data_IF_169644411930
#
_entry.id   IF_169644411930
#
_cell.length_a   1.000
_cell.length_b   1.000
_cell.length_c   1.000
_cell.angle_alpha   90.00
_cell.angle_beta   90.00
_cell.angle_gamma   90.00
#
_symmetry.space_group_name_H-M   'P 1'
#
loop_
_entity.id
_entity.type
_entity.pdbx_description
1 polymer ?
#
# COMPACT_ATOMS: atom_id res chain seq x y z
N UNK A 1 9.20 -7.89 22.90
CA UNK A 1 8.06 -9.31 22.74
C UNK A 1 8.40 -9.97 21.72
N UNK A 2 8.09 -11.66 21.52
CA UNK A 2 8.91 -12.40 21.06
C UNK A 2 7.98 -12.41 19.61
N UNK A 3 8.60 -12.91 18.35
CA UNK A 3 8.11 -13.13 17.09
C UNK A 3 6.44 -13.92 17.53
N UNK A 4 6.40 -15.11 18.20
CA UNK A 4 5.34 -15.29 18.09
C UNK A 4 4.24 -14.88 18.55
N UNK A 5 4.60 -13.86 19.55
CA UNK A 5 3.47 -13.02 20.46
C UNK A 5 3.14 -12.41 19.08
N UNK A 6 3.58 -11.31 18.05
CA UNK A 6 3.67 -10.80 16.96
C UNK A 6 2.46 -11.41 16.19
N UNK A 7 2.69 -12.79 15.61
CA UNK A 7 2.73 -13.59 14.84
C UNK A 7 0.92 -13.83 15.07
N UNK A 8 1.05 -13.97 16.75
CA UNK A 8 -0.24 -14.47 17.31
C UNK A 8 -1.24 -13.05 17.21
N UNK A 9 -0.89 -11.74 17.55
CA UNK A 9 -1.46 -10.37 17.71
C UNK A 9 -1.92 -10.01 16.36
N UNK A 10 -1.37 -10.51 15.08
CA UNK A 10 -1.87 -10.31 13.96
C UNK A 10 -2.93 -11.05 13.02
N UNK A 11 -2.54 -12.40 13.35
CA UNK A 11 -3.81 -13.37 13.15
C UNK A 11 -5.33 -13.27 13.67
N UNK A 12 -5.04 -12.90 15.55
CA UNK A 12 -6.34 -12.10 16.39
C UNK A 12 -6.89 -10.70 15.00
N UNK A 13 -6.15 -9.96 15.43
CA UNK A 13 -6.32 -8.57 14.37
C UNK A 13 -7.31 -9.36 13.03
N UNK A 14 -6.70 -9.71 12.14
CA UNK A 14 -6.92 -10.33 11.11
C UNK A 14 -8.73 -10.98 10.90
N UNK A 15 -8.28 -11.99 12.08
CA UNK A 15 -9.81 -12.77 12.28
C UNK A 15 -10.85 -11.84 12.92
N UNK A 16 -10.95 -10.71 13.48
CA UNK A 16 -11.58 -9.80 14.34
C UNK A 16 -11.85 -8.82 13.22
N UNK A 17 -11.18 -8.24 12.60
CA UNK A 17 -11.52 -7.56 11.27
C UNK A 17 -12.41 -8.53 10.36
N UNK A 18 -12.33 -9.57 9.62
CA UNK A 18 -13.20 -10.32 9.09
C UNK A 18 -14.65 -10.47 9.95
N UNK A 19 -14.27 -10.76 10.71
CA UNK A 19 -15.43 -10.95 11.93
C UNK A 19 -16.24 -10.27 11.57
N UNK A 20 -16.09 -8.90 12.14
CA UNK A 20 -16.83 -7.86 12.18
C UNK A 20 -17.04 -7.24 10.42
N UNK A 21 -16.42 -7.19 9.54
CA UNK A 21 -16.90 -7.42 8.15
C UNK A 21 -18.13 -7.94 8.09
N UNK A 22 -18.21 -9.22 8.36
CA UNK A 22 -18.92 -10.35 7.64
C UNK A 22 -20.12 -9.89 8.58
N UNK A 23 -20.49 -9.99 10.17
CA UNK A 23 -21.37 -9.27 10.69
C UNK A 23 -21.93 -8.13 10.14
N UNK A 24 -21.43 -7.08 9.94
CA UNK A 24 -22.07 -6.00 9.03
C UNK A 24 -22.74 -6.58 7.89
N UNK A 25 -22.33 -7.04 7.56
CA UNK A 25 -23.05 -7.47 5.58
C UNK A 25 -24.73 -8.47 5.78
N UNK A 26 -24.05 -9.40 6.74
CA UNK A 26 -25.11 -10.03 7.73
C UNK A 26 -25.97 -9.33 8.09
N UNK A 27 -26.21 -7.80 9.11
CA UNK A 27 -27.27 -7.00 9.54
C UNK A 27 -27.47 -6.10 8.34
N UNK A 28 -26.92 -5.61 7.79
CA UNK A 28 -26.93 -5.09 6.04
C UNK A 28 -28.51 -5.74 5.35
N UNK A 29 -28.11 -7.04 5.09
CA UNK A 29 -29.26 -7.69 4.63
C UNK A 29 -30.46 -8.40 4.90
N UNK A 30 -29.98 -8.81 6.33
CA UNK A 30 -31.16 -8.37 7.70
C UNK A 30 -31.91 -7.44 7.38
N UNK A 31 -31.37 -6.38 7.67
CA UNK A 31 -32.62 -5.35 7.57
C UNK A 31 -32.98 -4.74 5.94
N UNK A 32 -32.27 -4.74 5.46
CA UNK A 32 -32.77 -5.38 3.92
C UNK A 32 -34.26 -5.74 3.43
N UNK A 33 -34.28 -7.29 4.05
CA UNK A 33 -35.32 -8.20 3.96
C UNK A 33 -36.11 -7.94 4.89
N UNK A 34 -36.00 -7.15 5.88
CA UNK A 34 -37.25 -7.16 6.60
C UNK A 34 -37.92 -5.76 6.43
N UNK A 35 -37.06 -4.54 6.10
CA UNK A 35 -37.94 -3.19 5.22
C UNK A 35 -38.38 -3.75 4.10
N UNK A 36 -38.04 -4.47 3.09
CA UNK A 36 -38.82 -5.10 1.84
C UNK A 36 -40.32 -5.86 1.97
N UNK A 37 -40.22 -6.55 3.16
CA UNK A 37 -41.11 -7.65 3.71
C UNK A 37 -42.45 -6.29 4.23
N UNK A 38 -41.87 -5.32 5.10
CA UNK A 38 -42.78 -4.36 5.71
C UNK A 38 -43.58 -3.67 4.74
N UNK A 39 -42.90 -3.22 3.45
CA UNK A 39 -43.04 -2.51 2.37
C UNK A 39 -44.67 -3.46 1.78
N UNK A 40 -44.47 -4.75 1.30
CA UNK A 40 -44.98 -5.73 0.64
C UNK A 40 -46.07 -5.69 1.38
N UNK A 41 -46.12 -6.03 3.12
CA UNK A 41 -47.32 -6.01 3.86
C UNK A 41 -48.12 -5.20 3.80
N UNK A 42 -47.64 -3.51 3.66
CA UNK A 42 -48.03 -1.97 4.00
C UNK A 42 -48.73 -2.08 2.22
N UNK A 43 -48.40 -2.33 1.33
CA UNK A 43 -48.90 -2.16 0.35
C UNK A 43 -50.26 -3.69 -0.03
N UNK A 44 -49.65 -4.20 0.82
CA UNK A 44 -50.90 -5.67 0.48
C UNK A 44 -52.50 -5.14 1.51
N UNK A 45 -51.77 -4.85 2.55
CA UNK A 45 -53.22 -3.77 3.55
C UNK A 45 -53.33 -2.88 2.73
N UNK A 46 -52.78 -1.55 2.20
CA UNK A 46 -53.56 -0.50 1.82
C UNK A 46 -53.71 -1.09 0.03
N UNK A 47 -54.03 -1.97 -0.60
CA UNK A 47 -54.66 -2.22 -1.91
C UNK A 47 -55.66 -3.75 -1.22
N UNK A 48 -55.83 -3.90 -0.60
CA UNK A 48 -57.13 -4.62 0.21
C UNK A 48 -58.10 -3.35 0.71
N UNK A 49 -57.57 -2.55 1.37
CA UNK A 49 -58.54 -1.18 1.55
C UNK A 49 -59.49 -0.62 0.43
N UNK A 50 -58.19 -0.73 -0.68
CA UNK A 50 -58.56 -0.18 -2.06
C UNK A 50 -60.00 -1.18 -2.27
N UNK A 51 -59.75 -2.06 -2.64
CA UNK A 51 -60.87 -3.35 -3.22
C UNK A 51 -62.36 -2.86 -2.22
N UNK A 52 -62.01 -2.83 -1.19
CA UNK A 52 -62.95 -2.89 0.07
C UNK A 52 -63.45 -1.85 -0.40
N UNK A 53 -63.10 -0.18 -0.66
CA UNK A 53 -63.50 0.76 -0.90
C UNK A 53 -63.71 1.14 -2.16
N UNK A 54 -63.34 0.74 -3.17
CA UNK A 54 -64.10 1.03 -4.49
C UNK A 54 -65.43 -0.01 -4.51
N UNK A 55 -65.25 -1.21 -3.47
CA UNK A 55 -66.68 -2.42 -3.53
C UNK A 55 -68.21 -1.35 -3.16
N UNK A 56 -67.62 -0.73 -1.88
CA UNK A 56 -68.30 -0.18 -1.40
C UNK A 56 -68.80 0.88 -1.84
N UNK A 57 -68.62 2.08 -2.66
CA UNK A 57 -68.79 3.27 -3.80
C UNK A 57 -69.77 2.17 -4.54
N UNK A 58 -69.21 1.16 -5.25
CA UNK A 58 -70.08 0.77 -6.38
C UNK A 58 -71.54 -0.23 -5.60
N UNK A 59 -71.88 0.21 -4.45
CA UNK A 59 -72.72 -0.40 -3.49
C UNK A 59 -72.58 -2.40 -3.79
N UNK A 60 -71.86 -2.55 -4.09
CA UNK A 60 -71.43 -4.80 -4.21
C UNK A 60 -71.28 -4.73 -2.44
N UNK A 61 -71.86 -5.99 -2.60
CA UNK A 61 -72.32 -6.73 -1.67
C UNK A 61 -71.77 -7.92 -1.50
N UNK A 62 -71.12 -8.23 -2.34
CA UNK A 62 -70.23 -9.67 -2.60
C UNK A 62 -68.83 -9.84 -1.89
N UNK A 63 -68.56 -11.05 -1.31
CA UNK A 63 -67.39 -11.31 -0.61
C UNK A 63 -66.27 -11.42 -1.36
N UNK A 64 -65.10 -10.50 -1.38
CA UNK A 64 -64.02 -10.28 -1.82
C UNK A 64 -63.02 -11.45 -1.13
N UNK A 65 -62.70 -12.73 -1.66
CA UNK A 65 -62.22 -13.09 -1.07
C UNK A 65 -60.63 -12.94 -1.49
N UNK A 66 -59.67 -12.41 -0.70
CA UNK A 66 -58.19 -12.57 -1.32
C UNK A 66 -57.53 -11.56 -2.21
N UNK A 67 -58.16 -10.45 -2.63
CA UNK A 67 -58.81 -9.43 -3.28
C UNK A 67 -56.68 -9.53 -4.02
N UNK A 68 -55.96 -9.34 -3.17
CA UNK A 68 -54.60 -8.73 -3.55
C UNK A 68 -53.15 -10.30 -3.95
N UNK A 69 -53.10 -9.65 -4.67
CA UNK A 69 -51.83 -10.62 -5.31
C UNK A 69 -50.43 -10.45 -5.75
N UNK A 70 -49.87 -10.76 -5.29
CA UNK A 70 -48.20 -10.12 -5.66
C UNK A 70 -47.65 -11.48 -6.88
N UNK A 71 -47.47 -10.67 -8.16
CA UNK A 71 -47.05 -10.95 -9.39
C UNK A 71 -45.69 -11.55 -9.05
N UNK A 72 -44.75 -9.93 -9.12
CA UNK A 72 -43.36 -9.96 -8.85
C UNK A 72 -43.05 -9.35 -7.57
N UNK A 73 -41.77 -8.61 -7.40
CA UNK A 73 -41.77 -7.74 -6.27
C UNK A 73 -41.73 -7.13 -6.26
N UNK A 74 -42.38 -5.94 -7.23
CA UNK A 74 -42.73 -4.57 -7.38
C UNK A 74 -44.15 -4.06 -7.95
N UNK A 75 -44.78 -5.78 -8.53
CA UNK A 75 -46.24 -5.97 -9.21
C UNK A 75 -47.36 -6.26 -8.57
N UNK A 76 -48.67 -5.89 -7.98
CA UNK A 76 -49.58 -6.31 -7.49
C UNK A 76 -50.44 -6.34 -8.10
N UNK A 77 -51.49 -7.12 -8.43
CA UNK A 77 -52.77 -7.51 -8.99
C UNK A 77 -54.02 -6.88 -8.13
N UNK A 78 -55.01 -6.34 -8.16
CA UNK A 78 -55.88 -6.40 -7.36
C UNK A 78 -57.46 -6.79 -8.16
N UNK A 79 -58.30 -8.15 -7.63
CA UNK A 79 -58.99 -7.92 -7.99
C UNK A 79 -60.51 -7.22 -7.48
N UNK A 80 -61.23 -6.84 -8.70
CA UNK A 80 -62.30 -6.39 -8.39
C UNK A 80 -64.01 -6.82 -8.78
N UNK A 81 -64.44 -7.43 -8.55
CA UNK A 81 -65.86 -7.46 -8.89
C UNK A 81 -66.97 -6.86 -9.83
N UNK A 82 -66.55 -5.58 -9.34
CA UNK A 82 -67.42 -4.72 -10.44
C UNK A 82 -66.19 -3.46 -11.14
N UNK A 83 -67.08 -2.72 -12.21
CA UNK A 83 -66.12 -1.76 -12.93
C UNK A 83 -65.45 -0.73 -12.16
N UNK A 84 -64.12 -0.19 -12.68
CA UNK A 84 -62.91 0.56 -12.26
C UNK A 84 -63.42 2.04 -13.03
N UNK A 85 -63.71 3.03 -12.18
CA UNK A 85 -63.11 4.34 -12.56
C UNK A 85 -62.09 4.69 -12.75
N UNK A 86 -61.40 5.16 -13.14
CA UNK A 86 -59.83 5.61 -13.22
C UNK A 86 -59.37 6.53 -12.17
N UNK A 87 -60.14 7.92 -12.17
CA UNK A 87 -59.84 9.18 -10.97
C UNK A 87 -60.29 8.71 -10.11
N UNK A 88 -61.34 8.03 -10.02
CA UNK A 88 -62.04 7.46 -8.74
C UNK A 88 -60.88 6.20 -8.08
N UNK A 89 -60.08 5.59 -8.69
CA UNK A 89 -59.70 3.97 -8.20
C UNK A 89 -58.36 5.82 -7.77
N UNK A 90 -57.60 6.20 -8.77
CA UNK A 90 -56.52 7.40 -8.71
C UNK A 90 -56.54 7.49 -7.24
N UNK A 91 -57.54 8.37 -7.19
CA UNK A 91 -57.95 9.21 -5.87
C UNK A 91 -58.11 8.24 -4.50
N UNK A 92 -58.46 6.90 -4.52
CA UNK A 92 -58.31 5.84 -3.33
C UNK A 92 -57.00 5.68 -3.19
N UNK A 93 -56.23 4.93 -4.30
CA UNK A 93 -54.93 4.62 -3.93
C UNK A 93 -54.17 5.85 -3.50
N UNK A 94 -53.91 7.04 -4.07
CA UNK A 94 -53.37 7.81 -3.67
C UNK A 94 -53.33 8.10 -2.17
N UNK A 95 -54.57 8.26 -2.04
CA UNK A 95 -54.71 8.43 -0.28
C UNK A 95 -54.26 7.31 0.45
N UNK A 96 -54.62 5.70 0.49
CA UNK A 96 -54.49 5.16 0.90
C UNK A 96 -53.47 4.21 1.17
N UNK A 97 -52.08 4.96 0.24
CA UNK A 97 -50.41 5.28 0.00
C UNK A 97 -49.95 6.12 1.00
N UNK A 98 -50.95 7.52 0.65
CA UNK A 98 -50.36 8.65 1.91
C UNK A 98 -50.82 8.06 3.17
N UNK A 99 -51.71 7.53 3.61
CA UNK A 99 -52.44 7.02 5.08
C UNK A 99 -51.61 6.10 5.72
N UNK A 100 -50.65 4.95 4.83
CA UNK A 100 -49.93 3.86 4.80
C UNK A 100 -48.50 4.67 4.91
N UNK A 101 -47.62 5.87 4.63
CA UNK A 101 -46.68 6.20 4.83
C UNK A 101 -45.76 5.63 3.58
N UNK A 102 -46.50 4.73 2.36
CA UNK A 102 -45.79 4.32 0.90
C UNK A 102 -45.27 5.93 0.22
N UNK A 103 -44.00 6.41 0.62
CA UNK A 103 -43.59 7.37 0.09
C UNK A 103 -42.95 7.05 -1.17
N UNK A 104 -43.44 6.39 -2.20
CA UNK A 104 -42.66 6.41 -3.81
C UNK A 104 -43.80 6.11 -4.52
N UNK A 105 -43.52 6.87 -5.50
CA UNK A 105 -44.07 6.73 -6.68
C UNK A 105 -44.54 5.32 -7.58
N UNK A 106 -45.98 5.45 -7.63
CA UNK A 106 -46.44 3.75 -8.45
C UNK A 106 -47.45 4.17 -9.75
N UNK A 107 -47.22 3.16 -10.47
CA UNK A 107 -48.38 3.16 -11.72
C UNK A 107 -49.35 2.11 -11.60
N UNK A 108 -50.27 2.51 -11.95
CA UNK A 108 -51.34 1.64 -11.89
C UNK A 108 -51.67 1.39 -13.31
N UNK A 109 -52.96 0.02 -14.05
CA UNK A 109 -53.06 -0.13 -15.05
C UNK A 109 -54.90 -0.96 -15.10
N UNK A 110 -55.58 -0.28 -15.45
CA UNK A 110 -56.87 -1.17 -15.35
C UNK A 110 -56.64 -2.24 -16.65
N UNK A 111 -57.15 -3.16 -16.86
CA UNK A 111 -57.76 -4.41 -17.74
C UNK A 111 -59.04 -4.60 -17.85
N UNK A 112 -58.92 -5.02 -19.27
CA UNK A 112 -60.74 -5.34 -19.68
C UNK A 112 -60.60 -6.96 -19.11
N UNK A 113 -61.84 -7.51 -18.65
CA UNK A 113 -62.15 -8.51 -18.59
C UNK A 113 -62.15 -9.37 -19.68
N UNK A 114 -62.38 -9.13 -20.73
CA UNK A 114 -62.94 -9.66 -21.83
C UNK A 114 -61.84 -10.02 -23.01
N UNK A 115 -60.65 -9.17 -23.53
CA UNK A 115 -59.97 -8.79 -24.51
C UNK A 115 -58.61 -8.95 -23.54
N UNK A 116 -58.65 -9.02 -22.03
CA UNK A 116 -57.22 -8.77 -21.34
C UNK A 116 -56.53 -7.37 -21.57
N UNK A 117 -56.47 -6.84 -22.60
CA UNK A 117 -56.18 -5.42 -23.24
C UNK A 117 -56.22 -4.80 -21.63
N UNK A 118 -54.75 -3.85 -21.73
CA UNK A 118 -54.87 -2.50 -20.98
C UNK A 118 -55.79 -1.44 -21.17
N UNK A 119 -56.76 -1.26 -20.75
CA UNK A 119 -57.63 0.10 -20.74
C UNK A 119 -56.95 1.32 -20.72
N UNK A 120 -56.67 1.74 -19.28
CA UNK A 120 -56.14 2.43 -18.57
C UNK A 120 -54.69 2.25 -18.24
N UNK A 121 -53.56 3.43 -18.08
CA UNK A 121 -52.60 3.26 -17.54
C UNK A 121 -51.90 4.61 -17.23
N UNK A 122 -52.22 4.78 -15.88
CA UNK A 122 -51.19 6.38 -15.42
C UNK A 122 -50.25 5.98 -14.54
N UNK A 123 -49.00 6.85 -14.68
CA UNK A 123 -47.55 6.98 -13.33
C UNK A 123 -48.42 8.25 -12.75
N UNK A 124 -48.34 7.75 -11.09
CA UNK A 124 -48.42 8.92 -10.16
C UNK A 124 -47.57 9.60 -9.14
N UNK A 125 -46.99 10.56 -9.46
CA UNK A 125 -45.76 10.72 -8.79
C UNK A 125 -46.08 11.13 -7.61
N UNK A 126 -45.65 10.47 -6.44
CA UNK A 126 -45.83 11.07 -5.24
C UNK A 126 -44.69 11.99 -4.59
N UNK A 127 -43.83 12.35 -4.80
CA UNK A 127 -42.67 13.50 -5.00
C UNK A 127 -42.76 13.67 -6.21
N UNK A 128 -42.39 15.34 -5.88
CA UNK A 128 -42.97 16.40 -6.98
C UNK A 128 -42.35 16.18 -7.56
N UNK A 129 -41.13 15.99 -8.06
CA UNK A 129 -40.37 16.33 -9.18
C UNK A 129 -39.81 15.52 -10.69
N UNK A 130 -40.50 14.19 -10.84
CA UNK A 130 -40.47 13.42 -12.25
C UNK A 130 -41.57 13.43 -13.01
N UNK A 131 -41.49 14.12 -14.30
CA UNK A 131 -42.32 13.60 -15.43
C UNK A 131 -41.69 12.74 -16.17
N UNK A 132 -41.64 11.80 -15.79
CA UNK A 132 -40.99 10.66 -16.52
C UNK A 132 -42.41 9.51 -17.11
N UNK A 133 -42.62 9.54 -18.09
CA UNK A 133 -44.02 8.65 -18.89
C UNK A 133 -42.69 7.54 -19.36
N UNK A 134 -43.12 7.09 -18.61
CA UNK A 134 -42.31 5.15 -19.18
C UNK A 134 -43.95 4.24 -19.82
N UNK A 135 -43.15 3.90 -21.22
CA UNK A 135 -44.11 3.53 -22.16
C UNK A 135 -44.43 1.73 -21.17
N UNK A 136 -45.66 1.78 -20.85
CA UNK A 136 -46.40 0.31 -20.45
C UNK A 136 -46.36 -0.43 -21.41
N UNK A 137 -46.02 -0.75 -23.23
CA UNK A 137 -46.37 -1.95 -23.58
C UNK A 137 -45.46 -2.87 -23.94
N UNK A 138 -44.95 -3.31 -22.75
CA UNK A 138 -43.64 -4.34 -22.82
C UNK A 138 -44.11 -5.54 -21.36
N UNK A 139 -45.00 -5.32 -21.16
CA UNK A 139 -44.85 -6.50 -19.72
C UNK A 139 -46.17 -6.86 -20.00
N UNK A 140 -46.44 -8.09 -20.85
CA UNK A 140 -47.53 -9.36 -20.81
C UNK A 140 -47.95 -10.42 -19.95
N UNK A 141 -47.60 -9.90 -18.26
CA UNK A 141 -48.16 -10.56 -17.95
C UNK A 141 -49.27 -11.21 -17.68
N UNK A 142 -50.25 -12.19 -18.32
CA UNK A 142 -51.51 -12.62 -18.22
C UNK A 142 -52.22 -12.92 -17.19
N UNK A 143 -52.93 -12.68 -16.53
CA UNK A 143 -54.26 -13.00 -15.46
C UNK A 143 -55.25 -13.87 -16.46
N UNK A 144 -55.83 -14.69 -16.16
CA UNK A 144 -56.59 -15.58 -16.92
C UNK A 144 -57.96 -15.84 -16.36
N UNK A 145 -58.32 -15.16 -15.12
CA UNK A 145 -59.30 -14.81 -14.25
C UNK A 145 -60.40 -13.97 -14.79
N UNK A 146 -61.63 -14.30 -15.09
CA UNK A 146 -63.04 -13.27 -15.46
C UNK A 146 -63.23 -12.41 -14.68
N UNK A 147 -62.56 -11.78 -13.67
CA UNK A 147 -62.93 -10.74 -13.08
C UNK A 147 -62.09 -9.71 -13.39
N UNK A 148 -63.56 -7.92 -13.05
CA UNK A 148 -62.60 -6.82 -13.11
C UNK A 148 -61.13 -6.71 -12.21
N UNK A 149 -60.54 -5.97 -12.75
CA UNK A 149 -58.72 -6.39 -11.77
C UNK A 149 -58.02 -5.48 -12.54
N UNK A 150 -57.19 -5.19 -11.48
CA UNK A 150 -55.92 -3.45 -11.89
C UNK A 150 -55.01 -3.95 -11.54
N UNK A 151 -53.26 -4.01 -11.91
CA UNK A 151 -52.61 -3.52 -11.21
C UNK A 151 -51.24 -2.48 -10.98
N UNK A 152 -50.98 -2.72 -9.76
CA UNK A 152 -49.96 -2.05 -9.52
C UNK A 152 -49.03 -1.88 -9.55
N UNK A 153 -47.72 -1.00 -10.01
CA UNK A 153 -46.58 -1.55 -10.19
C UNK A 153 -45.43 -0.19 -9.37
N UNK A 154 -44.83 -0.45 -8.64
CA UNK A 154 -43.75 0.22 -8.20
C UNK A 154 -42.25 0.32 -8.52
N UNK A 155 -42.07 1.02 -9.73
CA UNK A 155 -40.62 1.41 -10.51
C UNK A 155 -39.64 1.44 -9.53
N UNK A 156 -39.35 1.87 -8.27
CA UNK A 156 -38.61 2.66 -7.63
C UNK A 156 -38.72 2.01 -6.06
N UNK A 157 -39.00 1.45 -6.17
CA UNK A 157 -39.02 0.36 -5.01
C UNK A 157 -37.49 -0.02 -4.29
N UNK A 158 -37.01 -0.54 -4.61
CA UNK A 158 -35.41 -1.03 -4.75
C UNK A 158 -35.04 0.48 -4.02
N UNK A 159 -35.25 1.37 -4.51
CA UNK A 159 -34.44 2.84 -4.34
C UNK A 159 -34.92 3.35 -2.66
N UNK A 160 -36.52 3.19 -3.10
CA UNK A 160 -37.22 3.72 -1.64
C UNK A 160 -36.46 3.23 -0.52
N UNK A 161 -36.48 1.62 -0.84
CA UNK A 161 -35.88 0.50 0.14
C UNK A 161 -34.51 0.99 1.18
N UNK A 162 -33.55 1.12 -0.24
CA UNK A 162 -32.33 1.70 0.17
C UNK A 162 -32.19 2.74 1.05
N UNK A 163 -32.87 3.83 0.66
CA UNK A 163 -33.25 5.07 1.73
C UNK A 163 -33.52 5.08 2.55
N UNK A 164 -34.63 4.14 2.94
CA UNK A 164 -34.93 3.55 4.31
C UNK A 164 -33.91 3.04 5.41
N UNK A 165 -32.45 2.88 4.60
CA UNK A 165 -31.30 2.40 5.29
C UNK A 165 -30.07 3.26 5.66
N UNK A 166 -30.46 4.38 5.63
CA UNK A 166 -29.58 5.29 5.99
C UNK A 166 -28.21 4.89 7.34
N UNK A 167 -29.22 4.72 8.19
CA UNK A 167 -28.34 4.52 9.23
C UNK A 167 -27.38 3.31 9.25
N UNK A 168 -27.86 2.02 8.23
CA UNK A 168 -27.11 0.67 7.97
C UNK A 168 -25.77 1.14 6.78
N UNK A 169 -25.98 1.82 6.47
CA UNK A 169 -25.46 2.60 5.31
C UNK A 169 -24.35 3.32 6.22
N UNK A 170 -24.91 4.13 6.91
CA UNK A 170 -23.54 5.43 6.96
C UNK A 170 -23.26 4.17 8.33
N UNK A 171 -23.47 3.47 9.35
CA UNK A 171 -23.26 2.46 9.95
C UNK A 171 -21.99 1.66 9.26
N UNK A 172 -21.89 1.19 8.19
CA UNK A 172 -21.25 0.28 7.37
C UNK A 172 -19.77 1.38 7.29
N UNK A 173 -20.23 2.73 6.44
CA UNK A 173 -18.94 3.20 6.10
C UNK A 173 -18.29 3.77 7.16
N UNK A 174 -18.87 3.97 9.03
CA UNK A 174 -18.36 4.06 9.66
C UNK A 174 -17.21 2.47 9.91
N UNK A 175 -17.68 1.88 10.14
CA UNK A 175 -16.73 0.48 10.12
C UNK A 175 -15.93 0.49 9.69
N UNK A 176 -15.96 0.74 8.03
CA UNK A 176 -14.89 0.58 7.23
C UNK A 176 -13.85 1.62 7.53
N UNK A 177 -13.91 2.76 7.82
CA UNK A 177 -13.12 3.53 8.50
C UNK A 177 -12.59 3.41 9.56
N UNK A 178 -12.89 2.83 10.42
CA UNK A 178 -12.30 2.44 12.09
C UNK A 178 -11.58 1.02 11.29
N UNK A 179 -11.85 0.01 10.25
CA UNK A 179 -10.95 -1.20 9.70
C UNK A 179 -9.89 -0.71 9.17
N UNK A 180 -10.20 0.76 8.38
CA UNK A 180 -9.21 1.00 7.48
C UNK A 180 -8.08 1.83 8.66
N UNK A 181 -8.37 2.30 9.70
CA UNK A 181 -7.33 3.02 11.09
C UNK A 181 -6.81 1.74 11.99
N UNK A 182 -7.51 1.10 12.06
CA UNK A 182 -6.52 -0.01 12.70
C UNK A 182 -5.75 -0.98 12.02
N UNK A 183 -5.88 -1.31 10.21
CA UNK A 183 -5.33 -1.90 9.46
C UNK A 183 -3.89 -1.11 8.94
N UNK A 184 -4.21 0.47 9.20
CA UNK A 184 -2.51 1.19 8.72
C UNK A 184 -1.83 1.12 10.42
N UNK A 185 -2.67 1.46 11.65
CA UNK A 185 -1.65 1.37 13.13
C UNK A 185 -1.01 0.11 13.21
N UNK A 186 -1.42 -1.07 12.75
CA UNK A 186 -0.63 -1.97 12.84
C UNK A 186 0.57 -2.45 11.67
N UNK A 187 0.19 -1.92 10.59
CA UNK A 187 1.27 -1.55 9.93
C UNK A 187 2.66 -0.52 10.00
N UNK A 188 2.42 0.33 10.54
CA UNK A 188 2.56 1.60 11.65
C UNK A 188 3.90 0.44 12.65
N UNK A 189 3.02 0.13 13.45
CA UNK A 189 3.83 -0.94 14.28
C UNK A 189 5.33 -1.64 13.98
N UNK A 190 4.34 -2.55 13.05
CA UNK A 190 5.21 -3.06 12.25
C UNK A 190 6.85 -2.78 11.54
N UNK A 191 6.23 -1.84 11.19
CA UNK A 191 7.37 -1.05 10.17
C UNK A 191 8.56 -0.91 11.37
N UNK A 192 7.83 -0.34 11.99
CA UNK A 192 8.56 0.42 13.63
C UNK A 192 9.44 -0.50 14.05
N UNK A 193 8.49 -1.81 14.81
CA UNK A 193 9.67 -2.85 14.79
C UNK A 193 10.67 -3.18 14.33
N UNK A 194 10.57 -3.66 12.79
CA UNK A 194 11.36 -4.16 11.77
C UNK A 194 13.01 -2.68 12.07
N UNK A 195 12.19 -2.04 12.12
CA UNK A 195 13.55 -0.48 12.11
C UNK A 195 13.97 -0.18 13.58
N UNK A 196 13.26 -1.03 14.82
CA UNK A 196 13.86 -1.05 15.84
C UNK A 196 15.02 -2.80 16.25
N UNK A 197 14.80 -3.87 15.55
CA UNK A 197 15.26 -5.05 15.44
C UNK A 197 16.58 -4.21 14.21
N UNK A 198 16.91 -3.83 13.24
CA UNK A 198 17.68 -3.89 12.57
C UNK A 198 18.66 -2.69 13.78
N UNK A 199 17.61 -1.84 14.27
CA UNK A 199 18.83 -0.70 14.61
C UNK A 199 19.25 -1.34 16.17
N UNK A 200 19.28 -2.81 16.60
CA UNK A 200 19.30 -3.30 17.94
C UNK A 200 20.85 -3.98 16.90
N UNK A 201 20.41 -4.53 15.88
CA UNK A 201 21.64 -5.47 14.88
C UNK A 201 22.44 -4.83 14.83
N UNK A 202 22.32 -3.77 14.45
CA UNK A 202 23.59 -3.03 14.46
C UNK A 202 24.64 -2.42 15.54
N UNK A 203 23.83 -1.89 16.80
CA UNK A 203 24.49 -1.66 17.86
C UNK A 203 24.97 -3.02 17.95
N UNK A 204 24.42 -4.30 18.31
CA UNK A 204 25.48 -5.46 18.62
C UNK A 204 26.38 -5.76 17.78
N UNK A 205 26.36 -5.42 16.18
CA UNK A 205 27.41 -5.50 15.71
C UNK A 205 28.53 -4.78 16.04
N UNK A 206 28.25 -3.28 15.97
CA UNK A 206 28.81 -2.30 16.30
C UNK A 206 29.89 -2.61 17.51
N UNK A 207 29.23 -3.17 18.53
CA UNK A 207 30.08 -3.13 19.80
C UNK A 207 31.10 -4.54 19.65
N UNK A 208 30.77 -5.28 19.23
CA UNK A 208 31.38 -6.59 18.50
C UNK A 208 32.44 -6.02 17.51
N UNK A 209 32.51 -5.08 16.52
CA UNK A 209 33.49 -4.83 15.71
C UNK A 209 34.49 -3.50 16.47
N UNK A 210 34.07 -2.93 17.11
CA UNK A 210 35.01 -2.02 18.32
C UNK A 210 35.56 -2.53 19.29
N UNK A 211 35.16 -3.64 19.86
CA UNK A 211 35.80 -5.29 20.87
C UNK A 211 37.18 -5.57 19.93
N UNK A 212 37.04 -6.47 19.13
CA UNK A 212 38.35 -7.10 18.50
C UNK A 212 39.73 -5.82 19.09
N UNK A 213 39.65 -4.61 18.11
CA UNK A 213 40.51 -3.98 17.93
C UNK A 213 41.11 -3.68 19.21
N UNK A 214 40.14 -3.11 20.25
CA UNK A 214 40.59 -2.49 22.02
C UNK A 214 41.13 -3.68 22.27
N UNK A 215 40.86 -4.90 22.12
CA UNK A 215 41.15 -6.40 22.90
C UNK A 215 42.84 -6.70 22.34
N UNK A 216 43.10 -6.34 21.12
CA UNK A 216 44.00 -6.79 20.28
C UNK A 216 44.87 -5.66 20.93
N UNK A 217 44.69 -4.09 21.07
CA UNK A 217 45.25 -3.30 21.51
C UNK A 217 45.97 -3.54 23.19
N UNK A 218 45.03 -3.68 23.66
CA UNK A 218 44.87 -4.05 25.23
C UNK A 218 46.23 -5.34 24.96
N UNK A 219 46.07 -6.77 24.59
CA UNK A 219 46.89 -7.85 24.46
C UNK A 219 48.15 -6.89 24.35
N UNK A 220 48.17 -6.47 22.68
CA UNK A 220 49.57 -5.70 22.66
C UNK A 220 50.46 -4.99 23.47
N UNK A 221 49.60 -4.26 24.27
CA UNK A 221 50.14 -3.39 25.27
C UNK A 221 50.63 -3.97 26.48
N UNK A 222 50.02 -5.09 26.98
CA UNK A 222 50.23 -5.94 27.79
C UNK A 222 51.92 -7.12 27.59
N UNK A 223 51.92 -6.96 26.49
CA UNK A 223 53.04 -7.86 25.65
C UNK A 223 54.71 -6.45 25.79
N UNK A 224 54.35 -5.28 25.44
CA UNK A 224 54.94 -4.13 25.63
C UNK A 224 55.41 -3.85 26.97
N UNK A 225 54.75 -4.42 28.13
CA UNK A 225 54.45 -3.68 29.43
C UNK A 225 56.04 -4.96 30.27
N UNK A 226 55.90 -6.18 29.33
CA UNK A 226 56.54 -7.27 29.89
C UNK A 226 58.41 -6.53 29.70
N UNK A 227 59.25 -7.16 30.79
CA UNK A 227 60.06 -7.05 31.19
C UNK A 227 61.28 -7.79 29.99
N UNK A 228 60.51 -8.41 29.30
CA UNK A 228 61.16 -9.23 28.39
C UNK A 228 61.26 -8.71 27.17
N UNK A 229 60.22 -7.57 26.51
CA UNK A 229 60.40 -7.49 25.42
C UNK A 229 61.35 -5.95 24.94
N UNK A 230 62.33 -5.44 26.07
CA UNK A 230 63.36 -4.88 26.02
C UNK A 230 64.22 -5.73 25.28
N UNK A 231 64.63 -6.78 25.14
CA UNK A 231 65.78 -7.90 25.08
C UNK A 231 65.38 -8.02 23.18
N UNK A 232 64.30 -7.77 22.75
CA UNK A 232 63.91 -8.28 21.19
C UNK A 232 63.07 -6.78 20.39
N UNK A 233 64.05 -6.52 19.98
CA UNK A 233 63.65 -5.27 19.50
C UNK A 233 62.51 -5.43 17.88
N UNK A 234 62.58 -6.44 17.63
CA UNK A 234 61.72 -6.24 16.30
C UNK A 234 60.40 -6.72 17.11
N UNK A 235 60.19 -7.92 18.10
CA UNK A 235 58.70 -7.74 18.46
C UNK A 235 58.16 -6.43 19.08
N UNK A 236 59.36 -5.58 19.94
CA UNK A 236 58.73 -4.13 19.98
C UNK A 236 58.25 -3.55 19.25
N UNK A 237 59.08 -3.80 17.52
CA UNK A 237 58.35 -3.03 16.16
C UNK A 237 57.23 -3.48 15.87
N UNK A 238 56.64 -4.60 16.21
CA UNK A 238 56.06 -5.40 15.47
C UNK A 238 54.22 -5.25 16.51
N UNK A 239 54.68 -5.37 17.61
CA UNK A 239 53.54 -4.92 18.55
C UNK A 239 53.31 -3.48 18.77
N UNK A 240 54.31 -2.61 18.65
CA UNK A 240 53.96 -0.97 17.91
C UNK A 240 53.13 -1.01 16.90
N UNK A 241 53.66 -1.32 15.87
CA UNK A 241 52.82 -1.75 14.05
C UNK A 241 51.37 -1.78 14.81
N UNK A 242 51.05 -3.17 15.58
CA UNK A 242 49.79 -3.84 15.42
C UNK A 242 48.62 -2.59 16.44
N UNK A 243 49.08 -1.75 17.47
CA UNK A 243 48.86 -0.70 18.12
C UNK A 243 48.36 0.11 17.22
N UNK A 244 49.13 0.66 16.29
CA UNK A 244 49.21 1.66 15.61
C UNK A 244 48.14 1.44 14.44
N UNK A 245 48.00 0.06 13.77
CA UNK A 245 47.14 -0.49 12.58
C UNK A 245 45.61 -0.57 13.28
N UNK A 246 45.48 -1.07 14.20
CA UNK A 246 44.26 -0.85 15.24
C UNK A 246 43.84 0.21 15.80
N UNK A 247 44.35 1.32 15.73
CA UNK A 247 43.95 2.79 15.94
C UNK A 247 43.75 3.37 15.60
N UNK A 248 44.23 3.46 14.36
CA UNK A 248 43.84 3.96 12.96
C UNK A 248 42.57 3.24 12.04
N UNK A 249 41.95 1.60 12.14
CA UNK A 249 41.16 1.06 12.48
C UNK A 249 39.89 1.29 12.94
N UNK A 250 40.28 1.95 14.34
CA UNK A 250 39.15 2.32 15.54
C UNK A 250 38.97 3.87 15.00
N UNK A 251 39.72 4.27 15.29
CA UNK A 251 39.44 5.87 14.36
C UNK A 251 38.72 6.17 13.11
N UNK A 252 38.93 5.27 11.71
CA UNK A 252 38.02 5.13 10.91
C UNK A 252 36.89 4.38 11.29
N UNK A 253 36.37 3.66 12.17
CA UNK A 253 34.98 3.14 12.57
C UNK A 253 34.74 4.66 13.47
N UNK A 254 35.10 4.92 13.95
CA UNK A 254 34.18 6.12 14.90
C UNK A 254 33.56 7.21 14.10
N UNK A 255 34.78 7.37 12.78
CA UNK A 255 34.40 8.62 11.67
C UNK A 255 32.97 8.27 11.32
N UNK A 256 33.28 7.08 10.30
CA UNK A 256 32.22 6.32 9.79
C UNK A 256 30.60 6.95 10.82
N UNK A 257 31.00 6.12 11.71
CA UNK A 257 29.28 6.42 13.04
C UNK A 257 29.24 7.79 13.00
N UNK A 258 29.87 9.13 13.25
CA UNK A 258 29.58 10.03 13.49
C UNK A 258 28.77 11.03 12.32
N UNK A 259 29.94 10.59 11.26
CA UNK A 259 29.43 10.77 9.87
C UNK A 259 27.98 10.64 9.33
N UNK A 260 27.08 9.32 10.24
CA UNK A 260 26.29 8.85 10.01
C UNK A 260 25.29 9.56 10.55
N UNK A 261 25.72 10.04 11.95
CA UNK A 261 25.11 10.99 12.97
C UNK A 261 24.83 12.43 12.47
N UNK A 262 25.70 12.82 11.87
CA UNK A 262 26.12 14.19 11.28
C UNK A 262 24.62 14.31 10.26
N UNK A 263 24.40 13.00 9.50
CA UNK A 263 23.15 12.98 8.14
C UNK A 263 21.92 12.74 8.98
N UNK A 264 21.56 12.78 10.05
CA UNK A 264 20.62 12.68 11.24
C UNK A 264 19.92 14.39 11.52
N UNK A 265 20.73 14.85 11.88
CA UNK A 265 20.91 16.56 11.93
C UNK A 265 20.37 17.24 10.13
N UNK A 266 19.26 18.00 10.72
CA UNK A 266 19.00 18.70 9.56
C UNK A 266 19.59 19.82 9.27
N UNK A 267 20.93 19.49 9.48
CA UNK A 267 21.76 21.16 9.58
C UNK A 267 22.84 20.86 8.31
N UNK A 268 23.03 19.71 7.55
CA UNK A 268 23.92 19.13 6.76
C UNK A 268 23.77 20.32 5.61
N UNK A 269 24.84 21.51 5.20
CA UNK A 269 25.30 21.85 4.18
C UNK A 269 26.11 21.31 3.97
N UNK A 270 26.03 21.45 2.17
CA UNK A 270 27.15 21.24 1.46
C UNK A 270 28.20 22.22 1.25
N UNK A 271 29.15 21.66 0.91
CA UNK A 271 30.75 23.05 0.55
C UNK A 271 30.11 22.13 -1.42
N UNK A 272 29.80 22.88 -1.53
CA UNK A 272 28.73 23.40 -3.52
C UNK A 272 29.80 23.63 -4.17
N UNK A 273 31.09 23.27 -4.77
CA UNK A 273 32.04 23.91 -6.18
C UNK A 273 31.54 23.04 -6.80
N UNK A 274 32.65 23.08 -7.84
CA UNK A 274 33.29 22.95 -9.31
C UNK A 274 33.80 21.58 -9.08
N UNK A 275 33.24 20.76 -9.28
CA UNK A 275 33.82 19.08 -9.58
C UNK A 275 34.35 18.50 -10.59
N UNK A 276 35.45 17.96 -10.86
CA UNK A 276 35.97 17.24 -12.39
C UNK A 276 35.72 15.81 -11.87
N UNK A 277 34.61 15.06 -12.04
CA UNK A 277 34.61 13.99 -11.88
C UNK A 277 35.37 12.90 -12.49
N UNK A 278 36.21 13.14 -13.57
CA UNK A 278 36.92 12.05 -13.53
C UNK A 278 38.59 12.04 -12.71
N UNK A 279 38.73 13.52 -12.23
CA UNK A 279 39.86 13.44 -11.31
C UNK A 279 39.59 13.00 -10.06
N UNK A 280 38.76 13.02 -9.51
CA UNK A 280 37.86 12.34 -8.03
C UNK A 280 37.50 11.17 -8.65
N UNK A 281 37.39 10.41 -9.33
CA UNK A 281 37.58 9.18 -9.68
C UNK A 281 38.60 8.62 -9.86
N UNK A 282 39.62 9.25 -10.19
CA UNK A 282 40.77 8.64 -10.81
C UNK A 282 41.74 8.76 -9.02
N UNK A 283 41.46 9.71 -8.28
CA UNK A 283 42.23 9.97 -7.44
C UNK A 283 41.50 8.80 -6.25
N UNK A 284 40.21 8.72 -5.82
CA UNK A 284 39.56 7.58 -5.53
C UNK A 284 39.83 6.22 -6.12
N UNK A 285 39.92 6.07 -7.08
CA UNK A 285 40.51 4.49 -7.21
C UNK A 285 41.93 4.12 -7.32
N UNK A 286 42.84 5.26 -7.20
CA UNK A 286 44.37 5.11 -6.76
C UNK A 286 44.73 4.23 -5.20
N UNK A 287 43.53 5.14 -4.25
CA UNK A 287 43.52 4.60 -3.04
C UNK A 287 43.14 3.07 -2.84
N UNK A 288 42.57 2.80 -3.80
CA UNK A 288 42.65 0.99 -3.71
C UNK A 288 43.35 -0.03 -4.67
N UNK A 289 44.81 0.57 -5.17
CA UNK A 289 45.34 -0.03 -6.32
C UNK A 289 46.13 -0.93 -6.01
N UNK A 290 46.97 -0.70 -4.04
CA UNK A 290 47.55 -1.74 -3.53
C UNK A 290 46.31 -2.56 -3.01
N UNK A 291 45.28 -2.65 -2.58
CA UNK A 291 44.37 -3.75 -1.88
C UNK A 291 44.07 -4.46 -3.44
N UNK A 292 44.09 -4.11 -4.90
CA UNK A 292 43.64 -4.65 -5.37
C UNK A 292 44.98 -5.08 -6.19
N UNK A 293 45.56 -5.06 -6.05
CA UNK A 293 47.13 -5.71 -6.49
C UNK A 293 47.44 -6.86 -5.39
N UNK A 294 47.02 -6.75 -4.40
CA UNK A 294 47.36 -8.11 -3.28
C UNK A 294 46.27 -8.92 -3.56
N UNK A 295 45.39 -8.76 -3.79
CA UNK A 295 44.03 -8.99 -4.32
C UNK A 295 44.08 -9.98 -6.00
N UNK A 296 45.52 -9.84 -6.20
CA UNK A 296 44.97 -10.30 -7.72
C UNK A 296 44.24 -9.76 -8.97
N UNK A 297 43.43 -8.68 -7.75
CA UNK A 297 42.26 -8.15 -9.25
C UNK A 297 42.56 -7.08 -9.99
N UNK A 298 41.82 -6.32 -10.26
CA UNK A 298 42.11 -5.31 -12.01
C UNK A 298 40.89 -4.48 -11.72
N UNK A 299 40.77 -2.94 -11.62
CA UNK A 299 39.80 -1.81 -11.44
C UNK A 299 40.11 -1.39 -13.33
N UNK A 300 39.14 -1.53 -14.10
CA UNK A 300 39.06 -1.05 -15.03
C UNK A 300 38.19 0.43 -15.63
N UNK A 301 38.81 1.28 -15.85
CA UNK A 301 38.35 2.83 -16.42
C UNK A 301 38.57 3.31 -17.60
N UNK A 302 36.49 4.01 -17.69
CA UNK A 302 36.22 3.75 -19.08
C UNK A 302 35.63 5.17 -19.32
N UNK A 303 36.41 6.10 -19.49
CA UNK A 303 35.48 7.64 -19.43
C UNK A 303 34.94 7.73 -20.95
N UNK A 304 33.70 7.81 -21.42
CA UNK A 304 33.23 8.43 -22.41
C UNK A 304 32.46 9.65 -22.41
N UNK A 305 32.07 9.96 -21.45
CA UNK A 305 31.42 11.00 -20.89
C UNK A 305 32.64 12.29 -21.21
N UNK A 306 32.10 13.27 -22.04
CA UNK A 306 32.71 14.24 -22.79
C UNK A 306 32.97 15.57 -21.80
N UNK A 307 32.00 15.64 -20.81
CA UNK A 307 31.46 16.30 -20.18
C UNK A 307 31.90 16.06 -18.59
N UNK A 308 32.52 15.91 -17.77
CA UNK A 308 32.83 15.55 -16.65
C UNK A 308 32.76 16.41 -15.36
N UNK A 309 32.27 18.06 -15.49
CA UNK A 309 32.46 18.90 -14.70
C UNK A 309 31.08 18.63 -14.01
N UNK A 310 30.70 19.13 -12.78
CA UNK A 310 29.65 19.09 -12.09
C UNK A 310 29.42 20.25 -10.56
N UNK A 311 28.37 20.55 -10.56
CA UNK A 311 28.03 21.53 -9.16
C UNK A 311 28.27 20.30 -8.02
N UNK A 312 28.78 20.58 -6.86
CA UNK A 312 29.13 19.32 -6.20
C UNK A 312 29.64 19.32 -5.02
N UNK A 313 29.97 18.68 -3.85
CA UNK A 313 31.02 18.78 -2.65
C UNK A 313 31.56 17.69 -2.67
N UNK A 314 33.02 17.65 -3.42
CA UNK A 314 34.11 17.27 -3.78
C UNK A 314 34.24 15.74 -2.32
N UNK A 315 34.26 16.41 -1.31
CA UNK A 315 34.66 15.18 -0.09
C UNK A 315 33.37 14.37 -0.03
N UNK A 316 31.85 14.88 0.28
CA UNK A 316 31.00 13.92 0.30
C UNK A 316 30.65 13.13 -0.95
N UNK A 317 31.07 13.58 -2.33
CA UNK A 317 31.06 12.71 -3.45
C UNK A 317 32.20 11.82 -3.66
N UNK A 318 33.29 12.33 -3.35
CA UNK A 318 34.64 11.22 -2.86
C UNK A 318 34.26 10.32 -2.10
N UNK A 319 33.51 10.37 -1.25
CA UNK A 319 33.34 9.17 0.04
C UNK A 319 31.94 8.48 -0.69
N UNK A 320 31.39 8.90 -1.27
CA UNK A 320 30.21 8.20 -2.22
C UNK A 320 30.68 7.20 -2.91
N UNK A 321 31.57 7.60 -4.02
CA UNK A 321 32.26 6.40 -4.46
C UNK A 321 33.44 5.66 -3.98
N UNK A 322 34.25 5.82 -2.83
CA UNK A 322 34.87 5.00 -2.23
C UNK A 322 33.88 4.02 -1.61
N UNK A 323 32.71 4.02 -1.01
CA UNK A 323 31.93 3.45 -0.21
C UNK A 323 31.51 2.33 -1.32
N UNK A 324 31.14 2.30 -2.63
CA UNK A 324 30.80 1.59 -3.86
C UNK A 324 31.85 0.69 -4.38
N UNK A 325 32.77 1.63 -4.35
CA UNK A 325 34.19 0.75 -4.88
C UNK A 325 34.57 -0.31 -3.51
N UNK A 326 34.50 0.44 -2.36
CA UNK A 326 34.89 -0.63 -0.90
C UNK A 326 33.97 -1.79 -1.32
N UNK A 327 32.81 -1.65 -1.85
CA UNK A 327 31.12 -2.70 -1.63
C UNK A 327 31.83 -3.46 -2.56
N UNK A 328 32.41 -3.21 -3.68
CA UNK A 328 32.68 -3.71 -4.95
C UNK A 328 33.69 -5.19 -4.77
N UNK A 329 34.84 -4.21 -4.01
CA UNK A 329 35.90 -5.03 -3.77
C UNK A 329 35.55 -6.48 -2.54
N UNK A 330 34.94 -5.71 -1.18
CA UNK A 330 34.75 -6.28 -0.19
C UNK A 330 33.55 -7.84 -0.58
N UNK A 331 32.49 -7.34 -1.33
CA UNK A 331 31.70 -8.79 -2.18
C UNK A 331 32.40 -9.37 -3.31
N UNK A 332 33.30 -9.12 -3.93
CA UNK A 332 33.60 -10.29 -4.90
C UNK A 332 34.74 -11.22 -4.43
N UNK A 333 34.75 -12.01 -4.70
CA UNK A 333 35.19 -13.78 -4.63
C UNK A 333 36.75 -13.21 -4.59
N UNK A 334 38.04 -13.95 -4.81
CA UNK A 334 38.74 -14.44 -4.65
C UNK A 334 39.48 -13.32 -5.46
N UNK A 335 39.46 -12.84 -6.96
CA UNK A 335 40.12 -11.56 -7.60
C UNK A 335 39.04 -10.71 -7.78
N UNK A 336 38.96 -9.49 -7.32
CA UNK A 336 37.83 -8.43 -7.44
C UNK A 336 38.45 -7.62 -8.78
N UNK A 337 37.31 -7.60 -9.61
CA UNK A 337 37.25 -7.33 -10.64
C UNK A 337 36.37 -6.00 -10.91
N UNK A 338 36.21 -4.76 -11.24
CA UNK A 338 35.67 -3.05 -11.28
C UNK A 338 35.51 -2.60 -12.47
N UNK A 339 34.64 -2.49 -13.50
CA UNK A 339 34.64 -1.54 -14.33
C UNK A 339 33.95 -0.31 -14.01
N UNK A 340 34.51 1.09 -14.09
CA UNK A 340 33.71 2.23 -14.00
C UNK A 340 34.02 2.82 -15.32
N UNK A 341 32.50 3.15 -15.52
CA UNK A 341 32.15 3.69 -16.98
C UNK A 341 31.08 4.86 -17.04
N UNK A 342 31.74 5.94 -17.25
CA UNK A 342 31.23 6.91 -17.73
C UNK A 342 30.37 7.66 -18.93
N UNK A 343 29.22 8.28 -18.90
CA UNK A 343 28.59 8.96 -20.26
C UNK A 343 27.66 9.93 -19.93
N UNK A 344 27.36 10.39 -21.14
CA UNK A 344 26.69 11.81 -20.88
C UNK A 344 25.07 11.43 -20.83
N UNK A 345 24.50 12.36 -20.55
CA UNK A 345 22.99 12.73 -20.97
C UNK A 345 22.74 13.63 -20.89
N UNK A 346 21.59 14.37 -21.51
CA UNK A 346 21.73 15.72 -21.65
C UNK A 346 21.49 16.90 -20.61
N UNK A 347 21.49 16.13 -19.72
CA UNK A 347 20.75 16.87 -18.11
C UNK A 347 22.04 16.53 -16.75
N UNK A 348 23.14 15.71 -17.40
CA UNK A 348 23.96 15.60 -16.29
C UNK A 348 24.94 14.21 -16.82
N UNK A 349 25.37 13.64 -15.82
CA UNK A 349 26.69 12.67 -16.07
C UNK A 349 26.01 11.51 -15.57
N UNK A 350 26.42 10.11 -16.08
CA UNK A 350 25.60 8.66 -15.65
C UNK A 350 27.36 8.01 -15.18
N UNK A 351 27.47 7.41 -14.11
CA UNK A 351 28.61 6.79 -13.87
C UNK A 351 28.54 5.40 -13.37
N UNK A 352 28.92 4.75 -13.82
CA UNK A 352 28.10 2.86 -13.75
C UNK A 352 29.27 2.44 -13.01
N UNK A 353 29.14 1.91 -12.10
CA UNK A 353 29.74 1.03 -10.95
C UNK A 353 29.98 -0.77 -11.48
N UNK A 354 30.38 -1.43 -11.94
CA UNK A 354 30.22 -2.80 -12.30
C UNK A 354 31.38 -3.96 -12.09
N UNK A 355 30.73 -4.37 -10.84
CA UNK A 355 31.32 -5.55 -10.38
C UNK A 355 30.70 -6.81 -10.81
N UNK A 356 31.86 -7.39 -10.44
CA UNK A 356 31.41 -9.32 -10.76
C UNK A 356 31.11 -10.55 -9.45
N UNK A 357 31.01 -9.34 -8.43
CA UNK A 357 30.70 -10.46 -6.84
C UNK A 357 29.68 -11.37 -7.36
N UNK A 358 29.24 -11.42 -5.85
CA UNK A 358 28.23 -12.12 -5.67
C UNK A 358 26.71 -11.88 -6.10
N UNK A 359 26.35 -10.52 -6.26
CA UNK A 359 25.28 -10.08 -7.02
C UNK A 359 24.65 -10.45 -5.74
N UNK A 360 23.07 -9.17 -5.78
CA UNK A 360 22.25 -9.01 -5.07
C UNK A 360 20.97 -9.57 -4.76
N UNK A 361 20.13 -10.46 -4.24
CA UNK A 361 19.07 -10.98 -4.95
C UNK A 361 18.09 -10.31 -4.79
N UNK A 362 16.51 -10.46 -5.62
CA UNK A 362 15.90 -9.46 -6.27
C UNK A 362 14.58 -9.10 -4.88
N UNK A 363 14.63 -9.61 -3.90
CA UNK A 363 13.73 -9.45 -2.43
C UNK A 363 14.92 -8.14 -1.73
N UNK A 364 16.07 -8.17 -1.75
CA UNK A 364 16.83 -7.60 -1.49
C UNK A 364 17.75 -6.12 -1.80
N UNK A 365 17.06 -6.08 -3.35
CA UNK A 365 17.98 -4.74 -4.21
C UNK A 365 16.75 -3.51 -3.74
N UNK A 366 15.98 -3.10 -3.21
CA UNK A 366 15.11 -2.42 -2.75
C UNK A 366 15.43 -2.05 -1.18
N UNK A 367 16.14 -3.15 -0.37
CA UNK A 367 16.62 -2.23 0.92
C UNK A 367 17.98 -2.34 1.01
N UNK A 368 18.95 -2.54 0.21
CA UNK A 368 20.26 -2.30 0.26
C UNK A 368 20.49 -1.19 0.80
N UNK A 369 20.11 -0.09 -0.24
CA UNK A 369 19.83 1.23 0.19
C UNK A 369 19.30 1.79 1.89
N UNK A 370 18.40 0.86 2.60
CA UNK A 370 17.68 0.96 4.08
C UNK A 370 19.18 1.50 4.75
N UNK A 371 18.58 2.12 6.05
CA UNK A 371 19.88 2.53 7.05
C UNK A 371 20.08 0.91 7.56
N UNK A 372 21.72 0.58 7.91
CA UNK A 372 21.63 -0.32 8.58
C UNK A 372 21.75 -1.47 8.27
N UNK A 373 21.01 -1.92 6.91
CA UNK A 373 20.38 -3.31 6.35
C UNK A 373 21.62 -3.64 5.79
N UNK A 374 21.90 -5.20 6.08
CA UNK A 374 22.66 -5.90 5.17
C UNK A 374 21.80 -7.11 5.06
N UNK A 375 22.60 -7.73 4.14
CA UNK A 375 22.07 -9.22 3.41
C UNK A 375 22.27 -10.03 4.43
N UNK A 376 21.49 -10.76 4.93
CA UNK A 376 21.72 -11.95 5.68
C UNK A 376 21.88 -13.23 5.02
N UNK A 377 23.46 -13.69 4.53
CA UNK A 377 23.65 -14.94 3.69
C UNK A 377 24.47 -15.35 5.06
N UNK A 378 23.80 -16.38 5.48
CA UNK A 378 24.34 -17.43 6.28
C UNK A 378 25.89 -17.99 6.90
N UNK A 379 26.45 -17.70 5.63
CA UNK A 379 27.97 -18.21 6.03
C UNK A 379 28.56 -16.73 5.60
N UNK A 380 28.42 -15.87 5.44
CA UNK A 380 29.10 -14.64 5.07
C UNK A 380 29.34 -13.43 5.95
N UNK A 381 29.46 -14.01 7.51
CA UNK A 381 29.72 -13.52 8.82
C UNK A 381 31.21 -13.01 8.49
N UNK A 382 32.05 -13.20 7.60
CA UNK A 382 33.37 -12.41 7.91
C UNK A 382 33.64 -11.03 6.89
N UNK A 383 32.27 -10.66 6.53
CA UNK A 383 32.16 -9.25 5.35
C UNK A 383 32.25 -8.44 6.65
N UNK A 384 32.98 -8.09 7.00
CA UNK A 384 32.91 -6.68 8.05
C UNK A 384 32.51 -5.40 7.78
N UNK A 385 31.31 -4.51 7.86
CA UNK A 385 30.95 -3.46 7.95
C UNK A 385 29.52 -3.04 9.02
N UNK A 386 29.31 -2.08 9.16
CA UNK A 386 27.75 -1.66 9.19
C UNK A 386 26.70 -1.56 8.68
N UNK A 387 26.55 -1.38 7.42
CA UNK A 387 25.30 -1.18 6.58
C UNK A 387 24.74 0.13 6.48
N UNK A 388 25.84 1.34 6.55
CA UNK A 388 25.68 2.51 6.23
C UNK A 388 26.45 2.84 4.78
N UNK A 389 27.17 2.19 4.62
CA UNK A 389 27.81 3.21 3.00
C UNK A 389 26.94 3.21 1.73
N UNK A 390 26.20 2.40 1.67
CA UNK A 390 25.01 2.40 0.65
C UNK A 390 24.13 3.35 0.75
N UNK A 391 23.65 3.47 1.78
CA UNK A 391 22.37 4.23 2.72
C UNK A 391 23.41 5.83 2.42
N UNK A 392 24.37 6.15 3.16
CA UNK A 392 25.08 7.39 2.76
C UNK A 392 25.33 7.61 1.28
N UNK A 393 25.55 6.84 0.40
CA UNK A 393 25.64 6.80 -1.04
C UNK A 393 24.65 7.62 -1.68
N UNK A 394 23.46 7.00 -1.12
CA UNK A 394 22.02 7.39 -1.61
C UNK A 394 21.25 8.75 -1.06
N UNK A 395 21.70 8.95 0.29
CA UNK A 395 21.33 10.56 1.00
C UNK A 395 22.25 11.81 0.27
N UNK A 396 24.08 11.20 0.15
CA UNK A 396 24.54 12.36 -0.47
C UNK A 396 24.08 12.04 -1.70
N UNK A 397 24.01 11.74 -3.02
CA UNK A 397 23.71 11.58 -4.30
C UNK A 397 22.49 12.61 -4.49
N UNK A 398 21.36 12.07 -3.28
CA UNK A 398 19.79 13.08 -3.00
C UNK A 398 19.81 14.15 -2.96
N UNK A 399 21.12 14.32 -2.10
CA UNK A 399 21.56 15.96 -1.57
C UNK A 399 22.01 16.84 -3.13
N UNK A 400 22.64 16.49 -3.87
CA UNK A 400 23.57 16.58 -4.98
C UNK A 400 21.87 16.47 -6.35
N UNK A 401 20.53 16.40 -5.81
CA UNK A 401 19.50 16.61 -6.56
C UNK A 401 19.97 15.23 -8.18
N UNK A 402 20.55 14.25 -6.85
CA UNK A 402 21.13 13.01 -8.43
C UNK A 402 20.17 11.67 -8.25
N UNK A 403 20.61 10.85 -8.36
CA UNK A 403 19.58 9.30 -8.41
C UNK A 403 21.04 8.29 -7.69
N UNK A 404 20.60 7.22 -7.43
CA UNK A 404 21.22 5.93 -7.95
C UNK A 404 20.53 4.79 -7.75
N UNK A 405 21.07 4.53 -8.46
CA UNK A 405 20.37 2.83 -8.91
C UNK A 405 21.23 1.53 -9.24
N UNK A 406 20.26 0.66 -8.62
CA UNK A 406 21.15 -1.05 -8.93
C UNK A 406 20.35 -2.08 -9.85
N UNK A 407 21.08 -2.55 -10.68
CA UNK A 407 20.75 -3.85 -11.51
C UNK A 407 21.63 -5.11 -10.81
N UNK A 408 21.41 -6.03 -11.03
CA UNK A 408 22.39 -6.86 -11.34
C UNK A 408 23.16 -7.43 -12.60
N UNK A 409 24.41 -7.30 -12.33
CA UNK A 409 25.33 -7.70 -13.54
C UNK A 409 25.13 -8.85 -14.33
N UNK A 410 25.12 -9.69 -15.30
CA UNK A 410 25.03 -11.22 -16.09
C UNK A 410 26.96 -11.23 -16.23
N UNK A 411 27.37 -12.83 -15.94
CA UNK A 411 26.16 -13.59 -15.41
C UNK A 411 25.84 -13.37 -13.69
N UNK A 412 26.99 -12.78 -13.06
CA UNK A 412 27.14 -12.74 -11.56
C UNK A 412 27.32 -11.47 -11.20
N UNK A 413 27.28 -10.67 -10.65
CA UNK A 413 27.61 -9.26 -9.71
C UNK A 413 26.45 -8.10 -9.80
N UNK A 414 27.15 -7.14 -9.74
CA UNK A 414 26.47 -5.72 -9.35
C UNK A 414 26.05 -4.40 -10.16
N UNK A 415 25.78 -3.95 -10.84
CA UNK A 415 25.68 -2.80 -11.38
C UNK A 415 25.14 -1.69 -10.60
N UNK A 416 25.93 -0.75 -10.20
CA UNK A 416 25.44 0.64 -9.39
C UNK A 416 25.46 1.73 -10.43
N UNK A 417 24.95 2.36 -10.78
CA UNK A 417 24.18 3.58 -11.59
C UNK A 417 24.32 4.70 -10.93
N UNK A 418 24.73 5.83 -10.83
CA UNK A 418 24.80 7.07 -10.16
C UNK A 418 24.20 8.22 -11.37
N UNK A 419 23.79 8.66 -11.16
CA UNK A 419 23.16 10.04 -11.93
C UNK A 419 23.33 11.52 -11.32
N UNK A 420 24.22 12.81 -11.65
CA UNK A 420 24.67 13.61 -11.41
C UNK A 420 23.80 15.06 -12.05
N UNK A 421 23.72 15.73 -12.11
CA UNK A 421 22.92 16.85 -12.52
C UNK A 421 23.93 17.70 -13.31
N UNK A 422 24.38 18.42 -14.16
CA UNK A 422 25.63 19.18 -14.30
C UNK A 422 25.63 20.75 -13.85
N UNK A 423 24.19 20.87 -12.80
CA UNK A 423 23.79 22.07 -12.22
C UNK A 423 22.50 21.60 -11.53
#
# INVERSE_FOLDING_TARGET
MSQKTIRLIILFAAVSLLGIGGFQLFWVNKAFNLENKQFDERVFVALSNVARTVQKVNQDTSDLYAPVQQISTNFYIVSTNDTLHPFLLENILYKEFENRNIKTDFEFVIYDCFTDSIVFGKNVPLEKDDKSFINFASKNERWTESTHYFGVFFPKKDSYIINSLDFWIFSTIFIFIVMAFFSYTIWVILKQKKIDEIKTDFINNMTHELKTPISTISLSIDVLASDSIIDNPDRLKTYTRIIKEENNRLKTQVEKVLQMASLESSSLTLDISEVEIHQLLNSVTRSFELIIKNRKGAINVKYDAVNSAIQGDIFHLGNVFFNIIDNAIKYSKDCPELSIETRNTDQGIIIDFIDFGIGISEKDQKLIFDKFYRVSSGNLHDVKGFGLGLNYAMTMVKLHNGSIKHKNNSPNGSIFSLFLHFR
#
